data_IF_146439007510
#
_entry.id   IF_146439007510
#
_cell.length_a   1.000
_cell.length_b   1.000
_cell.length_c   1.000
_cell.angle_alpha   90.00
_cell.angle_beta   90.00
_cell.angle_gamma   90.00
#
_symmetry.space_group_name_H-M   'P 1'
#
loop_
_entity.id
_entity.type
_entity.pdbx_description
1 polymer ?
#
# COMPACT_ATOMS: atom_id res chain seq x y z
N UNK A 1 17.89 -6.65 -13.34
CA UNK A 1 18.32 -7.86 -12.98
C UNK A 1 19.27 -7.23 -11.86
N UNK A 2 19.61 -7.80 -10.75
CA UNK A 2 20.61 -7.36 -9.47
C UNK A 2 20.83 -6.37 -8.94
N UNK A 3 19.43 -5.87 -9.13
CA UNK A 3 18.80 -5.15 -7.63
C UNK A 3 18.76 -5.57 -6.35
N UNK A 4 19.45 -5.43 -5.31
CA UNK A 4 19.47 -5.55 -3.70
C UNK A 4 18.18 -5.82 -3.87
N UNK A 5 18.19 -6.77 -2.36
CA UNK A 5 16.42 -7.05 -2.04
C UNK A 5 16.44 -5.52 -0.99
N UNK A 6 17.10 -5.26 -0.48
CA UNK A 6 16.87 -3.59 0.41
C UNK A 6 16.05 -2.93 -0.77
N UNK A 7 17.07 -2.62 -1.54
CA UNK A 7 16.49 -1.38 -2.80
C UNK A 7 15.13 -1.73 -3.57
N UNK A 8 14.85 -2.74 -3.75
CA UNK A 8 13.59 -3.47 -4.15
C UNK A 8 12.67 -3.17 -3.22
N UNK A 9 12.50 -3.82 -2.07
CA UNK A 9 11.71 -3.43 -0.91
C UNK A 9 11.09 -2.19 -0.88
N UNK A 10 12.31 -0.94 -0.38
CA UNK A 10 12.21 0.28 -0.72
C UNK A 10 11.29 1.02 -1.55
N UNK A 11 11.79 -0.09 -2.94
CA UNK A 11 11.30 0.43 -4.26
C UNK A 11 9.88 0.56 -4.36
N UNK A 12 9.23 -1.00 -3.83
CA UNK A 12 7.64 -1.01 -3.69
C UNK A 12 7.35 -0.34 -2.57
N UNK A 13 7.42 -0.29 -1.11
CA UNK A 13 7.04 1.25 -0.43
C UNK A 13 6.64 2.39 -0.73
N UNK A 14 7.61 3.15 -1.84
CA UNK A 14 7.58 4.35 -2.70
C UNK A 14 6.50 4.30 -3.38
N UNK A 15 6.72 3.43 -4.26
CA UNK A 15 5.65 3.14 -5.65
C UNK A 15 4.55 2.89 -5.04
N UNK A 16 4.01 2.35 -4.10
CA UNK A 16 2.78 2.31 -3.64
C UNK A 16 2.03 3.34 -2.92
N UNK A 17 3.26 4.26 -2.32
CA UNK A 17 3.00 5.61 -0.92
C UNK A 17 2.77 6.64 -2.35
N UNK A 18 2.79 7.68 -1.55
CA UNK A 18 2.78 9.25 -2.15
C UNK A 18 3.80 9.57 -3.12
N UNK A 19 4.86 9.13 -2.41
CA UNK A 19 6.33 9.44 -3.29
C UNK A 19 6.60 8.46 -3.99
N UNK A 20 5.97 7.81 -4.81
CA UNK A 20 6.35 7.30 -6.48
C UNK A 20 6.94 7.61 -6.98
N UNK A 21 7.06 9.06 -7.78
CA UNK A 21 8.34 9.68 -8.12
C UNK A 21 9.68 9.76 -7.91
N UNK A 22 9.94 9.41 -6.65
CA UNK A 22 11.54 9.01 -6.47
C UNK A 22 11.93 7.55 -6.78
N UNK A 23 11.10 6.77 -7.52
CA UNK A 23 11.59 5.71 -8.30
C UNK A 23 10.80 5.47 -9.54
N UNK A 24 10.00 6.47 -10.40
CA UNK A 24 9.43 6.24 -11.66
C UNK A 24 9.87 7.70 -12.38
N UNK A 25 10.86 8.71 -11.69
CA UNK A 25 11.64 9.86 -12.33
C UNK A 25 12.38 8.93 -13.91
N UNK A 26 12.50 9.88 -14.57
CA UNK A 26 13.32 9.58 -15.68
C UNK A 26 15.21 9.37 -15.29
N UNK A 27 15.60 8.38 -15.80
CA UNK A 27 16.78 8.20 -15.09
C UNK A 27 17.10 7.47 -13.74
N UNK A 28 16.19 7.44 -12.71
CA UNK A 28 15.73 6.70 -11.48
C UNK A 28 15.51 5.60 -11.54
N UNK A 29 14.31 5.34 -12.53
CA UNK A 29 13.30 4.01 -12.74
C UNK A 29 13.93 2.77 -13.40
N UNK A 30 14.77 3.39 -14.46
CA UNK A 30 15.73 2.13 -15.30
C UNK A 30 16.93 1.55 -14.09
N UNK A 31 16.82 1.95 -13.37
CA UNK A 31 17.89 1.02 -12.46
C UNK A 31 16.97 0.11 -11.13
N UNK A 32 16.00 0.63 -11.54
CA UNK A 32 15.33 -0.53 -10.41
C UNK A 32 13.89 -1.46 -11.26
N UNK A 33 13.47 -1.05 -12.53
CA UNK A 33 12.48 -1.44 -12.98
C UNK A 33 12.81 -2.15 -14.47
N UNK A 34 12.52 -3.28 -15.00
CA UNK A 34 12.98 -3.64 -16.43
C UNK A 34 11.69 -2.91 -17.66
N UNK A 35 10.71 -2.77 -17.10
CA UNK A 35 9.86 -1.77 -17.77
C UNK A 35 9.11 -0.68 -16.83
N UNK A 36 8.94 0.27 -16.92
CA UNK A 36 8.56 1.77 -15.95
C UNK A 36 6.89 1.31 -16.03
N UNK A 37 6.23 1.10 -14.33
CA UNK A 37 4.92 0.21 -14.32
C UNK A 37 4.30 2.01 -13.98
N UNK A 38 3.39 1.74 -14.53
CA UNK A 38 1.90 2.88 -14.45
C UNK A 38 1.69 3.09 -13.05
N UNK A 39 1.18 4.29 -12.83
CA UNK A 39 0.89 4.51 -11.48
C UNK A 39 -0.81 4.68 -11.17
N UNK A 40 -0.70 3.58 -10.07
CA UNK A 40 -1.87 3.15 -9.62
C UNK A 40 -2.88 4.91 -9.31
N UNK A 41 -4.04 4.44 -10.34
CA UNK A 41 -5.00 5.49 -9.92
C UNK A 41 -5.64 5.19 -8.13
N UNK A 42 -6.19 6.57 -7.83
CA UNK A 42 -6.90 6.64 -6.28
C UNK A 42 -7.86 5.29 -6.65
N UNK A 43 -8.33 5.33 -7.94
CA UNK A 43 -10.11 3.75 -7.86
C UNK A 43 -9.19 2.59 -8.07
N UNK A 44 -8.09 2.55 -8.66
CA UNK A 44 -7.80 1.17 -8.44
C UNK A 44 -7.39 0.51 -7.49
N UNK A 45 -6.65 1.71 -6.38
CA UNK A 45 -6.39 1.65 -5.04
C UNK A 45 -7.02 0.89 -4.22
N UNK A 46 -8.69 1.53 -4.39
CA UNK A 46 -9.53 1.30 -3.31
C UNK A 46 -10.49 0.37 -4.28
N UNK A 47 -10.44 -0.26 -5.53
CA UNK A 47 -10.90 -1.16 -5.71
C UNK A 47 -10.17 -2.34 -5.64
N UNK A 48 -8.88 -2.29 -5.41
CA UNK A 48 -7.89 -3.70 -4.51
C UNK A 48 -8.30 -3.54 -3.29
N UNK A 49 -8.02 -2.55 -2.21
CA UNK A 49 -8.36 -2.54 -0.76
C UNK A 49 -9.98 -3.24 -0.82
N UNK A 50 -10.93 -2.78 -1.39
CA UNK A 50 -12.34 -3.77 -1.22
C UNK A 50 -12.40 -4.93 -1.55
N UNK A 51 -11.10 -5.81 -2.38
CA UNK A 51 -11.44 -7.15 -2.44
C UNK A 51 -10.43 -7.86 -0.60
N UNK A 52 -9.82 -6.73 -0.09
CA UNK A 52 -9.47 -7.36 1.32
C UNK A 52 -10.75 -7.76 2.14
N UNK A 53 -10.60 -8.86 2.57
CA UNK A 53 -11.52 -9.43 3.61
C UNK A 53 -10.86 -10.30 4.51
N UNK A 54 -11.64 -10.81 5.58
CA UNK A 54 -11.46 -11.37 6.23
C UNK A 54 -10.23 -11.13 7.58
N UNK A 55 -10.04 -9.86 7.75
CA UNK A 55 -9.21 -9.16 8.76
C UNK A 55 -9.65 -9.13 10.31
N UNK A 56 -8.65 -9.61 10.94
CA UNK A 56 -8.51 -9.19 12.28
C UNK A 56 -8.42 -8.30 12.90
N UNK A 57 -8.65 -7.35 13.57
CA UNK A 57 -7.78 -5.78 14.04
C UNK A 57 -7.84 -6.54 16.05
N UNK A 58 -6.68 -6.29 16.71
CA UNK A 58 -6.38 -6.21 17.97
C UNK A 58 -5.72 -4.70 17.99
N UNK A 59 -6.36 -4.16 19.05
CA UNK A 59 -6.24 -2.90 20.11
C UNK A 59 -5.81 -2.91 21.08
N UNK A 60 -4.63 -2.66 21.77
CA UNK A 60 -4.09 -2.21 23.27
C UNK A 60 -5.05 -1.74 24.61
N UNK A 61 -5.71 -0.57 24.07
CA UNK A 61 -7.10 -0.13 24.73
C UNK A 61 -8.10 -0.40 23.92
N UNK A 62 -9.59 0.38 25.13
CA UNK A 62 -10.27 0.34 23.60
C UNK A 62 -10.80 1.60 23.39
N UNK A 63 -11.22 1.45 22.50
CA UNK A 63 -12.27 1.85 21.28
C UNK A 63 -13.04 3.63 21.72
N UNK A 64 -12.95 4.22 21.94
CA UNK A 64 -13.91 5.33 22.59
C UNK A 64 -15.36 6.28 21.95
N UNK A 65 -14.99 5.32 20.27
CA UNK A 65 -15.94 6.23 19.14
C UNK A 65 -16.10 4.99 18.53
N UNK A 66 -17.19 4.96 17.43
CA UNK A 66 -17.56 3.67 16.41
C UNK A 66 -16.82 3.83 15.59
N UNK A 67 -16.48 4.96 15.00
CA UNK A 67 -15.74 5.82 13.81
C UNK A 67 -14.57 4.74 13.80
N UNK A 68 -13.54 4.25 14.89
CA UNK A 68 -12.51 3.30 14.45
C UNK A 68 -13.41 1.71 13.98
N UNK A 69 -14.57 1.45 14.73
CA UNK A 69 -15.28 0.18 14.44
C UNK A 69 -15.37 0.48 12.62
N UNK A 70 -16.04 1.60 11.89
CA UNK A 70 -16.13 2.06 10.58
C UNK A 70 -15.03 2.15 9.84
N UNK A 71 -14.33 2.38 10.27
CA UNK A 71 -12.66 2.77 9.71
C UNK A 71 -12.13 1.48 9.42
N UNK A 72 -12.36 0.41 10.19
CA UNK A 72 -11.49 -0.95 10.24
C UNK A 72 -12.72 -1.95 9.19
N UNK A 73 -13.38 -1.61 9.42
CA UNK A 73 -14.62 -2.47 8.51
C UNK A 73 -14.49 -1.89 6.95
N UNK A 74 -14.36 -0.69 6.55
CA UNK A 74 -13.46 0.27 5.57
C UNK A 74 -12.10 -0.79 4.85
N UNK A 75 -11.39 -1.14 5.93
CA UNK A 75 -10.14 -2.54 5.31
C UNK A 75 -10.31 -3.94 5.45
N UNK A 76 -11.95 -4.15 5.43
CA UNK A 76 -12.09 -5.65 5.59
C UNK A 76 -12.09 -6.07 6.73
N UNK A 77 -11.89 -5.38 7.99
CA UNK A 77 -12.20 -6.17 9.33
C UNK A 77 -13.30 -6.88 9.26
N UNK A 78 -13.25 -7.96 10.30
CA UNK A 78 -14.39 -8.95 10.47
C UNK A 78 -14.69 -9.27 11.76
N UNK A 79 -13.30 -9.07 12.57
CA UNK A 79 -12.89 -9.40 13.79
C UNK A 79 -12.46 -8.30 14.62
N UNK A 80 -12.72 -7.74 15.61
CA UNK A 80 -11.72 -7.06 16.40
C UNK A 80 -12.02 -7.75 18.35
#
# INVERSE_FOLDING_TARGET
EGVRRADRDNAIDLYIGEEYMDVLDDGKWEALFTVKPEVFTVEEKKAWLAGNKDVTLGSDAFFPFGDNIERAFRSGVKYV
#
